data_IF_751161745209
#
_entry.id   IF_751161745209
#
_cell.length_a   1.000
_cell.length_b   1.000
_cell.length_c   1.000
_cell.angle_alpha   90.00
_cell.angle_beta   90.00
_cell.angle_gamma   90.00
#
_symmetry.space_group_name_H-M   'P 1'
#
loop_
_entity.id
_entity.type
_entity.pdbx_description
1 polymer ?
#
# COMPACT_ATOMS: atom_id res chain seq x y z
N UNK A 1 -19.44 19.37 4.63
CA UNK A 1 -18.16 19.21 3.95
C UNK A 1 -18.46 17.72 3.42
N UNK A 2 -17.26 17.41 1.98
CA UNK A 2 -17.81 15.65 1.79
C UNK A 2 -16.38 15.40 2.49
N UNK A 3 -16.58 14.71 3.57
CA UNK A 3 -15.72 13.73 4.14
C UNK A 3 -14.51 13.32 2.87
N UNK A 4 -13.13 13.20 3.15
CA UNK A 4 -12.67 13.10 2.31
C UNK A 4 -12.66 11.75 1.89
N UNK A 5 -12.15 11.54 1.19
CA UNK A 5 -12.05 9.71 0.53
C UNK A 5 -10.47 9.31 1.80
N UNK A 6 -10.68 8.14 2.16
CA UNK A 6 -9.44 7.47 2.73
C UNK A 6 -8.75 6.21 2.13
N UNK A 7 -7.66 6.31 1.73
CA UNK A 7 -7.53 5.60 0.64
C UNK A 7 -5.80 4.88 1.46
N UNK A 8 -6.11 3.73 0.91
CA UNK A 8 -4.86 2.76 1.94
C UNK A 8 -3.62 2.33 0.35
N UNK A 9 -2.38 2.41 0.05
CA UNK A 9 -1.49 1.94 -1.07
C UNK A 9 -0.25 1.29 -0.55
N UNK A 10 -0.41 0.20 -0.55
CA UNK A 10 0.76 -0.76 -0.01
C UNK A 10 1.74 -0.86 -0.94
N UNK A 11 3.06 -0.98 -0.79
CA UNK A 11 4.48 -1.02 -1.83
C UNK A 11 4.52 0.66 -2.09
N UNK A 12 4.19 1.65 -1.23
CA UNK A 12 4.17 3.25 -1.78
C UNK A 12 5.59 4.06 -1.78
N UNK A 13 6.66 3.06 -1.57
CA UNK A 13 7.86 3.66 -1.74
C UNK A 13 8.40 4.23 -2.42
N UNK A 14 8.28 3.65 -3.89
CA UNK A 14 8.48 3.63 -5.26
C UNK A 14 7.73 3.39 -6.38
N UNK A 15 8.19 3.05 -7.40
CA UNK A 15 7.23 3.00 -8.49
C UNK A 15 5.64 3.67 -8.86
N UNK A 16 4.60 2.55 -8.93
CA UNK A 16 3.64 2.57 -8.55
C UNK A 16 2.66 2.74 -8.47
N UNK A 17 2.85 1.77 -7.05
CA UNK A 17 2.55 2.60 -5.56
C UNK A 17 2.47 4.03 -5.30
N UNK A 18 4.06 4.17 -5.52
CA UNK A 18 4.50 6.07 -5.08
C UNK A 18 3.52 6.91 -5.71
N UNK A 19 3.42 6.67 -7.30
CA UNK A 19 2.72 7.35 -8.65
C UNK A 19 1.11 7.45 -7.74
N UNK A 20 0.65 6.34 -7.81
CA UNK A 20 -1.01 6.22 -7.14
C UNK A 20 -0.83 7.11 -6.11
N UNK A 21 -0.07 6.95 -4.84
CA UNK A 21 -0.61 7.05 -4.02
C UNK A 21 -0.32 9.32 -3.68
N UNK A 22 0.66 9.90 -4.54
CA UNK A 22 1.02 10.98 -5.14
C UNK A 22 -0.53 11.62 -5.69
N UNK A 23 -0.61 11.16 -6.91
CA UNK A 23 -1.91 11.55 -7.35
C UNK A 23 -3.21 11.57 -6.58
N UNK A 24 -3.42 10.49 -5.63
CA UNK A 24 -4.79 10.60 -5.01
C UNK A 24 -4.26 11.34 -3.96
N UNK A 25 -3.59 11.88 -3.46
CA UNK A 25 -3.60 13.10 -2.69
C UNK A 25 -3.76 14.00 -3.28
N UNK A 26 -2.21 14.65 -4.53
CA UNK A 26 -2.72 15.80 -5.12
C UNK A 26 -3.83 16.45 -6.30
N UNK A 27 -4.00 15.50 -6.42
CA UNK A 27 -5.33 15.70 -7.69
C UNK A 27 -6.85 15.04 -7.25
N UNK A 28 -6.21 14.29 -6.42
CA UNK A 28 -7.71 13.48 -5.98
C UNK A 28 -8.50 14.49 -4.03
N UNK A 29 -7.49 14.84 -3.50
CA UNK A 29 -7.90 15.40 -2.36
C UNK A 29 -7.68 14.61 -1.06
N UNK A 30 -7.37 13.36 -1.42
CA UNK A 30 -7.80 12.21 -0.45
C UNK A 30 -6.61 12.36 0.56
N UNK A 31 -7.58 11.40 2.10
CA UNK A 31 -6.62 11.12 2.75
C UNK A 31 -5.50 9.53 2.37
N UNK A 32 -4.21 9.82 2.16
CA UNK A 32 -3.50 8.28 1.91
C UNK A 32 -2.78 8.16 2.94
N UNK A 33 -3.34 7.16 3.63
CA UNK A 33 -1.85 6.22 3.95
C UNK A 33 -1.24 5.17 3.47
N UNK A 34 0.04 5.56 3.50
CA UNK A 34 0.85 5.07 2.71
C UNK A 34 2.03 4.12 3.24
N UNK A 35 1.83 2.91 3.06
CA UNK A 35 3.12 2.22 3.32
C UNK A 35 4.33 1.16 3.05
N UNK A 36 4.78 1.36 3.32
CA UNK A 36 6.51 0.62 2.45
C UNK A 36 7.08 0.29 3.78
N UNK A 37 8.37 -0.50 4.06
CA UNK A 37 9.28 -0.69 4.71
C UNK A 37 10.59 0.45 4.94
N UNK A 38 10.84 1.43 3.75
CA UNK A 38 11.26 2.33 3.59
C UNK A 38 10.75 3.63 4.36
N UNK A 39 11.16 4.10 5.06
CA UNK A 39 10.68 5.66 5.97
C UNK A 39 10.58 6.75 5.42
N UNK A 40 12.29 6.56 4.42
CA UNK A 40 12.57 8.35 4.40
C UNK A 40 12.14 8.36 3.28
N UNK A 41 11.86 7.29 2.52
CA UNK A 41 10.95 7.46 0.62
C UNK A 41 9.33 7.64 1.06
N UNK A 42 8.97 6.94 1.88
CA UNK A 42 7.46 7.68 2.54
C UNK A 42 7.72 9.19 3.20
N UNK A 43 8.53 9.58 3.65
CA UNK A 43 8.56 11.10 3.92
C UNK A 43 8.74 11.69 3.07
N UNK A 44 9.84 11.76 1.77
CA UNK A 44 9.64 11.81 0.89
C UNK A 44 8.58 12.17 -0.38
N UNK A 45 7.58 11.75 -0.19
CA UNK A 45 6.43 10.96 -1.11
C UNK A 45 5.04 12.06 -0.25
N UNK A 46 5.47 12.13 1.13
CA UNK A 46 4.65 13.05 2.04
C UNK A 46 4.69 14.46 1.55
N UNK A 47 6.38 14.73 1.90
CA UNK A 47 6.37 15.94 1.76
C UNK A 47 6.43 16.74 -0.13
N UNK A 48 6.15 15.65 -1.13
CA UNK A 48 5.83 16.43 -2.63
C UNK A 48 4.10 16.13 -2.74
N UNK A 49 3.70 15.13 -1.73
CA UNK A 49 1.95 15.07 -1.79
C UNK A 49 1.61 16.29 -1.07
N UNK A 50 2.46 17.29 -0.25
CA UNK A 50 1.95 18.75 0.04
C UNK A 50 2.08 19.69 -0.57
N UNK A 51 2.64 19.62 -1.87
CA UNK A 51 2.47 20.56 -2.74
C UNK A 51 1.28 20.96 -3.54
N UNK A 52 0.20 19.63 -3.45
CA UNK A 52 -1.08 19.49 -3.95
C UNK A 52 -2.05 20.44 -3.84
N UNK A 53 -2.65 21.00 -4.65
CA UNK A 53 -3.76 22.06 -4.40
C UNK A 53 -4.97 21.80 -3.87
N UNK A 54 -5.06 20.05 -3.72
CA UNK A 54 -6.84 19.65 -3.42
C UNK A 54 -6.70 19.35 -2.00
N UNK A 55 -5.81 20.07 -0.89
CA UNK A 55 -5.83 19.25 0.53
C UNK A 55 -5.73 17.99 0.57
N UNK A 56 -5.72 17.09 -0.44
CA UNK A 56 -4.87 15.83 0.64
C UNK A 56 -3.58 15.71 1.00
N UNK A 57 -3.81 14.62 1.96
CA UNK A 57 -2.25 14.72 2.43
C UNK A 57 -2.05 12.94 2.38
N UNK A 58 -0.74 12.42 2.38
CA UNK A 58 0.21 10.91 2.84
C UNK A 58 0.04 10.83 4.32
N UNK A 59 -0.34 9.92 4.76
CA UNK A 59 0.35 9.81 6.33
C UNK A 59 1.28 8.74 5.84
N UNK A 60 2.16 8.36 6.39
CA UNK A 60 3.19 8.03 6.42
C UNK A 60 3.24 6.30 7.22
N UNK A 61 3.29 5.75 7.01
CA UNK A 61 3.03 3.82 7.98
C UNK A 61 4.65 3.36 7.86
N UNK A 62 5.34 2.93 8.49
CA UNK A 62 6.53 1.56 8.31
C UNK A 62 6.10 0.56 8.91
N UNK A 63 5.65 -0.48 7.26
CA UNK A 63 5.22 -1.66 7.64
C UNK A 63 5.87 -2.56 6.48
N UNK A 64 5.96 -3.65 7.35
CA UNK A 64 6.47 -5.22 6.51
C UNK A 64 5.32 -5.48 6.10
N UNK A 65 5.21 -6.04 5.15
CA UNK A 65 4.06 -6.72 4.59
C UNK A 65 3.86 -8.47 5.00
N UNK A 66 5.18 -8.86 5.21
CA UNK A 66 5.42 -10.17 6.27
C UNK A 66 5.06 -10.21 7.75
N UNK A 67 4.67 -9.08 8.26
CA UNK A 67 4.44 -9.48 9.74
C UNK A 67 2.49 -9.12 9.94
N UNK A 68 2.37 -10.13 9.79
CA UNK A 68 0.53 -10.26 9.87
C UNK A 68 0.27 -8.89 11.22
N UNK A 69 0.60 -9.24 12.37
CA UNK A 69 0.32 -8.32 13.53
C UNK A 69 0.78 -6.49 13.10
N UNK A 70 1.80 -6.54 12.92
CA UNK A 70 1.48 -5.16 12.49
C UNK A 70 0.58 -5.08 11.24
N UNK A 71 0.58 -5.59 10.45
CA UNK A 71 -0.72 -5.33 9.46
C UNK A 71 -2.04 -5.14 9.94
N UNK A 72 -1.98 -6.26 10.99
CA UNK A 72 -3.73 -6.12 11.57
C UNK A 72 -3.49 -4.70 12.46
N UNK A 73 -2.41 -4.53 13.51
CA UNK A 73 -2.40 -3.24 14.11
C UNK A 73 -2.76 -1.55 13.31
N UNK A 74 -1.85 -1.89 12.38
CA UNK A 74 -2.19 -0.32 11.33
C UNK A 74 -3.10 -0.73 10.40
N UNK A 75 -3.79 -1.61 10.48
CA UNK A 75 -5.52 -1.62 9.89
C UNK A 75 -6.81 -0.94 10.96
N UNK A 76 -6.19 -1.75 12.39
CA UNK A 76 -6.86 -1.28 13.45
C UNK A 76 -6.43 0.35 13.94
N UNK A 77 -5.28 0.90 13.54
CA UNK A 77 -5.36 2.60 13.51
C UNK A 77 -5.86 3.21 12.54
N UNK A 78 -5.71 2.70 11.10
CA UNK A 78 -6.76 3.39 10.50
C UNK A 78 -8.05 3.15 10.60
N UNK A 79 -8.99 2.41 11.15
CA UNK A 79 -9.81 1.76 11.35
C UNK A 79 -10.76 3.19 13.34
N UNK A 80 -9.67 2.98 13.65
CA UNK A 80 -9.46 3.98 14.57
C UNK A 80 -9.76 5.70 14.53
N UNK A 81 -8.69 5.60 13.49
CA UNK A 81 -8.61 7.53 13.16
C UNK A 81 -9.65 7.75 12.35
N UNK A 82 -9.97 7.09 11.02
CA UNK A 82 -11.00 7.71 10.25
C UNK A 82 -12.30 6.83 9.83
N UNK A 83 -12.51 5.36 10.48
CA UNK A 83 -13.59 4.68 10.65
C UNK A 83 -13.89 4.11 9.16
N UNK A 84 -13.52 4.80 8.22
CA UNK A 84 -14.14 4.32 6.84
C UNK A 84 -12.34 3.96 5.92
N UNK A 85 -12.92 3.07 4.79
CA UNK A 85 -11.81 3.14 3.66
C UNK A 85 -12.37 2.79 2.84
N UNK A 86 -11.77 3.87 1.29
CA UNK A 86 -12.47 4.41 0.23
C UNK A 86 -12.01 3.62 -0.98
N UNK A 87 -10.94 3.53 -0.66
CA UNK A 87 -9.66 2.46 -1.96
C UNK A 87 -8.57 2.00 -1.19
N UNK A 88 -8.45 0.21 -1.76
CA UNK A 88 -7.38 -0.11 -1.21
C UNK A 88 -6.27 -0.55 -2.60
N UNK A 89 -5.24 0.06 -2.33
CA UNK A 89 -4.59 -0.59 -3.50
C UNK A 89 -3.79 -1.53 -3.20
N UNK A 90 -3.62 -2.86 -3.22
CA UNK A 90 -2.33 -3.93 -3.41
C UNK A 90 -1.32 -3.41 -4.10
N UNK A 91 -0.42 -2.59 -3.83
CA UNK A 91 0.71 -2.61 -4.54
C UNK A 91 2.11 -2.99 -4.05
N UNK A 92 2.08 -3.43 -3.19
CA UNK A 92 3.50 -4.11 -2.33
C UNK A 92 3.86 -5.25 -3.30
N UNK A 93 4.91 -5.51 -3.87
CA UNK A 93 5.85 -6.65 -4.17
C UNK A 93 7.01 -7.00 -4.22
N UNK A 94 7.38 -8.01 -3.82
CA UNK A 94 8.87 -8.18 -3.68
C UNK A 94 9.70 -9.28 -4.87
N UNK A 95 8.68 -9.99 -5.96
CA UNK A 95 9.21 -10.30 -7.00
C UNK A 95 9.90 -9.68 -7.95
N UNK A 96 9.90 -8.76 -8.52
CA UNK A 96 11.07 -7.98 -9.42
C UNK A 96 12.43 -7.85 -9.27
N UNK A 97 12.24 -7.67 -7.53
CA UNK A 97 13.86 -7.73 -6.94
C UNK A 97 14.29 -9.33 -7.10
N UNK A 98 13.64 -10.08 -6.57
CA UNK A 98 14.04 -11.22 -6.18
C UNK A 98 14.61 -12.07 -7.74
N UNK A 99 13.92 -11.35 -8.94
CA UNK A 99 13.52 -11.93 -10.44
C UNK A 99 15.12 -11.35 -10.94
N UNK A 100 15.14 -10.25 -10.64
CA UNK A 100 16.12 -9.20 -11.60
C UNK A 100 17.31 -9.80 -11.32
N UNK A 101 17.78 -10.93 -10.76
CA UNK A 101 19.31 -11.38 -10.91
C UNK A 101 19.70 -12.76 -11.82
N UNK A 102 18.39 -13.22 -12.15
CA UNK A 102 17.26 -14.14 -12.98
C UNK A 102 16.72 -14.10 -14.20
N UNK A 103 16.55 -12.74 -14.61
CA UNK A 103 16.92 -12.23 -16.23
C UNK A 103 16.79 -13.03 -17.44
N UNK A 104 16.31 -13.82 -18.18
CA UNK A 104 16.75 -14.90 -19.32
C UNK A 104 17.25 -15.77 -19.17
N UNK A 105 17.03 -16.01 -17.78
CA UNK A 105 16.87 -17.48 -17.47
C UNK A 105 15.36 -18.51 -17.68
N UNK A 106 15.10 -19.63 -17.95
CA UNK A 106 13.64 -20.07 -18.04
C UNK A 106 13.78 -19.97 -16.63
N UNK A 107 12.31 -20.97 -15.94
CA UNK A 107 11.65 -20.48 -14.75
C UNK A 107 12.27 -21.92 -13.91
N UNK A 108 12.69 -22.74 -14.89
CA UNK A 108 12.91 -24.61 -14.13
C UNK A 108 14.24 -24.24 -13.53
N UNK A 109 15.02 -22.91 -13.86
CA UNK A 109 16.55 -22.73 -13.49
C UNK A 109 16.75 -21.29 -12.36
N UNK A 110 15.34 -21.03 -12.39
CA UNK A 110 15.03 -20.00 -11.17
C UNK A 110 15.49 -20.38 -9.77
N UNK A 111 15.68 -19.83 -8.68
CA UNK A 111 15.53 -20.60 -7.53
C UNK A 111 14.39 -20.11 -6.58
N UNK A 112 13.67 -21.28 -5.88
CA UNK A 112 12.86 -21.22 -5.42
C UNK A 112 12.06 -19.69 -4.76
N UNK A 113 13.26 -19.63 -3.97
CA UNK A 113 12.93 -18.32 -3.45
C UNK A 113 12.42 -16.90 -3.87
N UNK A 114 12.45 -16.83 -5.37
CA UNK A 114 12.22 -16.20 -6.69
C UNK A 114 10.25 -16.41 -6.60
N UNK A 115 10.31 -17.83 -6.68
CA UNK A 115 8.31 -17.61 -6.15
C UNK A 115 8.20 -17.38 -4.90
N UNK A 116 8.81 -18.28 -4.11
CA UNK A 116 8.33 -17.17 -2.91
C UNK A 116 8.27 -15.94 -2.69
N UNK A 117 9.31 -15.22 -3.12
CA UNK A 117 9.05 -13.79 -2.76
C UNK A 117 7.59 -13.21 -3.86
N UNK A 118 7.40 -13.48 -4.50
CA UNK A 118 6.42 -13.23 -5.42
C UNK A 118 5.19 -13.53 -4.85
N UNK A 119 5.38 -14.94 -4.45
CA UNK A 119 3.78 -15.29 -3.46
C UNK A 119 3.48 -14.40 -1.70
N UNK A 120 4.76 -14.51 -1.30
CA UNK A 120 4.28 -13.99 0.18
C UNK A 120 3.88 -12.12 -0.06
N UNK A 121 4.90 -11.72 -0.92
CA UNK A 121 4.66 -9.81 -0.79
C UNK A 121 4.23 -9.66 -2.16
N UNK A 122 3.37 -10.44 -2.59
CA UNK A 122 2.53 -10.42 -3.75
C UNK A 122 1.15 -10.69 -3.76
N UNK A 123 1.00 -12.34 -3.89
CA UNK A 123 -0.67 -12.81 -3.58
C UNK A 123 -0.99 -12.60 -1.83
N UNK A 124 0.05 -13.36 -1.24
CA UNK A 124 -0.48 -13.47 0.14
C UNK A 124 -0.45 -12.26 1.08
N UNK A 125 0.04 -10.69 0.93
CA UNK A 125 -0.05 -9.82 1.33
C UNK A 125 -1.30 -9.38 1.45
N UNK A 126 -1.74 -8.91 -0.04
CA UNK A 126 -2.39 -8.64 -1.47
C UNK A 126 -3.55 -9.14 -0.59
N UNK A 127 -4.30 -10.65 -0.20
CA UNK A 127 -4.99 -11.56 0.43
C UNK A 127 -4.75 -10.69 2.04
N UNK A 128 -4.09 -10.66 3.06
CA UNK A 128 -4.12 -10.65 4.41
C UNK A 128 -4.39 -9.16 4.39
N UNK A 129 -4.21 -8.19 4.25
CA UNK A 129 -4.59 -7.29 3.92
C UNK A 129 -6.53 -6.65 3.14
N UNK A 130 -6.68 -7.21 2.29
CA UNK A 130 -7.57 -7.28 1.82
C UNK A 130 -8.91 -8.17 2.81
N UNK A 131 -8.24 -8.97 3.42
CA UNK A 131 -9.17 -9.72 4.65
C UNK A 131 -9.61 -8.41 5.50
N UNK A 132 -8.65 -7.68 6.16
CA UNK A 132 -8.79 -6.96 7.21
C UNK A 132 -9.62 -5.84 6.69
N UNK A 133 -9.25 -5.77 5.60
CA UNK A 133 -9.96 -3.64 5.48
C UNK A 133 -11.69 -4.30 4.37
N UNK A 134 -11.96 -5.36 4.09
CA UNK A 134 -12.99 -5.17 3.56
C UNK A 134 -14.03 -5.45 4.36
N UNK A 135 -14.32 -5.52 5.87
CA UNK A 135 -15.28 -5.79 6.43
C UNK A 135 -15.34 -4.13 6.92
N UNK A 136 -14.39 -3.38 6.98
CA UNK A 136 -14.95 -2.28 6.99
C UNK A 136 -15.44 -1.20 5.90
N UNK A 137 -15.14 -1.61 4.68
CA UNK A 137 -15.65 -1.29 3.42
C UNK A 137 -16.76 -1.87 3.80
N UNK A 138 -17.04 -3.39 3.63
CA UNK A 138 -18.95 -3.65 3.90
C UNK A 138 -19.80 -3.08 4.50
N UNK A 139 -19.23 -2.62 5.98
CA UNK A 139 -20.07 -1.95 6.87
C UNK A 139 -20.35 -0.77 6.35
N UNK A 140 -19.67 0.03 5.57
CA UNK A 140 -20.29 1.75 5.22
C UNK A 140 -20.78 1.23 3.69
N UNK A 141 -20.74 -0.07 2.88
CA UNK A 141 -21.48 -0.01 1.96
C UNK A 141 -20.62 1.01 0.65
N UNK A 142 -19.62 0.97 1.01
CA UNK A 142 -18.26 1.43 -0.13
C UNK A 142 -17.15 1.20 0.26
N UNK A 143 -16.09 0.89 -0.99
CA UNK A 143 -15.34 0.76 -1.01
C UNK A 143 -14.34 0.21 -2.47
N UNK A 144 -13.65 -0.12 -2.84
CA UNK A 144 -12.73 -0.65 -3.85
C UNK A 144 -11.48 -1.28 -3.88
#
# INVERSE_FOLDING_TARGET
MKNKKVCIVTGASRGLGRGIALVLAQEEGCTVYATARNEEALKALAEEAAAGTKGGVVKVCTLDQRDDAAVQDFVEQVKSEENQVDLLVNSAFAGLIAIAPHFGKPFWERPLSVFDASLNIGLRSAHVMSSLVAPLMVKNKAGL
#
